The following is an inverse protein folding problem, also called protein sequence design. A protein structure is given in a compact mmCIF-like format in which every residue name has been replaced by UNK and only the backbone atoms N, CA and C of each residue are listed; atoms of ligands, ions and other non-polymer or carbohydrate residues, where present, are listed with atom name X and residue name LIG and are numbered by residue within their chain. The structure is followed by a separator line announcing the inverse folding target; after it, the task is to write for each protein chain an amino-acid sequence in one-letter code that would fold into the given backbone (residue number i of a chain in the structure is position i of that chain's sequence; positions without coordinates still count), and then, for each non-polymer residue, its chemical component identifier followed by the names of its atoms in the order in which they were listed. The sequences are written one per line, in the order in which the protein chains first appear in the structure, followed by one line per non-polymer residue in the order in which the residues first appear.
data_IF_613283420823
#
_entry.id   IF_613283420823
#
_cell.length_a   1.000
_cell.length_b   1.000
_cell.length_c   1.000
_cell.angle_alpha   90.00
_cell.angle_beta   90.00
_cell.angle_gamma   90.00
#
_symmetry.space_group_name_H-M   'P 1'
#
loop_
_entity.id
_entity.type
_entity.pdbx_description
1 polymer ?
#
# COMPACT_ATOMS: atom_id res chain seq x y z
N UNK A 1 -1.17 -5.51 -13.51
CA UNK A 1 -1.12 -4.50 -13.52
C UNK A 1 -0.26 -3.55 -14.14
N UNK A 2 -0.86 -2.42 -15.01
CA UNK A 2 0.21 -1.82 -15.71
C UNK A 2 0.98 -0.77 -15.21
N UNK A 3 0.80 -0.52 -13.70
CA UNK A 3 1.16 0.66 -12.46
C UNK A 3 2.56 -0.70 -12.01
N UNK A 4 2.43 -2.29 -11.90
CA UNK A 4 2.95 -2.93 -11.39
C UNK A 4 4.42 -3.38 -12.77
N UNK A 5 4.12 -3.42 -13.90
CA UNK A 5 5.04 -3.64 -14.90
C UNK A 5 6.04 -2.33 -14.89
N UNK A 6 5.73 -1.20 -14.54
CA UNK A 6 6.45 0.18 -14.45
C UNK A 6 7.30 0.06 -13.40
N UNK A 7 6.83 -0.27 -12.10
CA UNK A 7 7.16 -0.56 -11.29
C UNK A 7 8.80 -1.47 -11.37
N UNK A 8 7.93 -3.12 -12.11
CA UNK A 8 8.98 -3.72 -11.82
C UNK A 8 10.07 -3.65 -12.80
N UNK A 9 10.05 -2.64 -13.95
CA UNK A 9 10.76 -2.27 -15.18
C UNK A 9 12.06 -1.15 -14.57
N UNK A 10 11.40 -0.68 -13.72
CA UNK A 10 12.23 0.75 -13.17
C UNK A 10 12.98 -0.48 -11.79
N UNK A 11 12.09 -1.35 -11.66
CA UNK A 11 13.37 -1.95 -10.59
C UNK A 11 14.74 -2.86 -11.39
N UNK A 12 14.38 -3.45 -12.14
CA UNK A 12 15.10 -3.86 -12.77
C UNK A 12 16.13 -3.11 -13.61
N UNK A 13 15.62 -1.83 -14.32
CA UNK A 13 16.92 -0.93 -14.91
C UNK A 13 17.66 -0.70 -13.78
N UNK A 14 17.58 -0.59 -12.42
CA UNK A 14 18.40 0.44 -11.41
C UNK A 14 18.80 -0.72 -10.59
N UNK A 15 18.75 -2.07 -10.97
CA UNK A 15 19.52 -2.77 -10.07
C UNK A 15 18.95 -2.71 -8.46
N UNK A 16 17.70 -2.91 -8.24
CA UNK A 16 16.99 -2.35 -6.90
C UNK A 16 16.54 -3.34 -6.39
N UNK A 17 16.62 -4.56 -7.07
CA UNK A 17 15.75 -6.12 -6.78
C UNK A 17 16.50 -6.34 -5.26
N UNK A 18 15.37 -6.89 -4.29
CA UNK A 18 15.64 -7.14 -3.13
C UNK A 18 15.01 -8.30 -2.56
N UNK A 19 15.30 -9.15 -1.49
CA UNK A 19 14.29 -10.27 -1.06
C UNK A 19 13.07 -10.25 -0.88
N UNK A 20 12.03 -10.40 -0.60
CA UNK A 20 11.16 -10.57 -0.37
C UNK A 20 11.00 -9.75 1.08
N UNK A 21 11.60 -10.79 2.46
CA UNK A 21 11.21 -10.17 2.99
C UNK A 21 12.26 -8.78 3.38
N UNK A 22 12.97 -8.46 3.31
CA UNK A 22 13.46 -6.72 2.73
C UNK A 22 12.59 -6.19 2.33
N UNK A 23 11.66 -6.23 1.13
CA UNK A 23 10.47 -5.69 0.46
C UNK A 23 9.40 -5.61 1.08
N UNK A 24 9.26 -6.46 2.37
CA UNK A 24 8.30 -6.05 3.25
C UNK A 24 8.64 -4.89 4.26
N UNK A 25 10.05 -5.12 4.46
CA UNK A 25 10.40 -3.95 5.82
C UNK A 25 10.44 -2.47 5.21
N UNK A 26 10.67 -2.56 4.08
CA UNK A 26 10.67 -1.21 3.01
C UNK A 26 9.10 -0.85 3.05
N UNK A 27 8.44 -1.74 2.67
CA UNK A 27 6.64 -1.10 2.74
C UNK A 27 6.17 -0.65 4.13
N UNK A 28 6.44 -1.54 4.96
CA UNK A 28 6.58 -1.11 6.47
C UNK A 28 7.24 0.10 6.49
N UNK A 29 8.30 0.54 6.26
CA UNK A 29 9.06 1.82 6.81
C UNK A 29 8.30 2.68 5.74
N UNK A 30 7.67 2.68 4.34
CA UNK A 30 7.21 3.66 3.98
C UNK A 30 5.74 3.63 4.72
N UNK A 31 4.90 2.94 5.36
CA UNK A 31 3.74 3.08 5.77
C UNK A 31 4.06 3.69 7.29
N UNK A 32 5.09 3.81 7.74
CA UNK A 32 4.95 4.53 8.96
C UNK A 32 5.49 5.94 8.52
N UNK A 33 5.93 6.26 7.41
CA UNK A 33 6.34 7.01 7.05
C UNK A 33 5.21 8.13 6.27
N UNK A 34 4.37 7.57 6.30
CA UNK A 34 2.67 8.29 6.33
C UNK A 34 1.98 8.30 7.46
N UNK A 35 2.13 7.32 8.00
CA UNK A 35 1.58 7.60 9.83
C UNK A 35 2.34 8.87 10.24
N UNK A 36 4.03 9.25 10.30
CA UNK A 36 4.56 9.98 11.00
C UNK A 36 4.22 11.37 10.46
N UNK A 37 3.17 12.08 8.83
CA UNK A 37 3.12 12.97 8.37
C UNK A 37 1.88 13.20 9.09
N UNK A 38 0.41 12.46 9.14
CA UNK A 38 -0.66 12.15 9.99
C UNK A 38 -0.29 12.82 11.02
N UNK A 39 0.61 12.31 11.78
CA UNK A 39 0.56 12.20 13.59
C UNK A 39 1.27 13.90 13.63
N UNK A 40 2.33 13.98 12.79
CA UNK A 40 2.74 15.63 12.58
C UNK A 40 1.71 16.71 12.11
N UNK A 41 1.18 16.70 10.97
CA UNK A 41 -0.06 17.26 10.75
C UNK A 41 -1.15 17.48 11.63
N UNK A 42 -1.68 16.60 12.54
CA UNK A 42 -2.58 16.61 13.76
C UNK A 42 -1.98 17.00 14.47
N UNK A 43 -1.07 17.92 15.33
CA UNK A 43 -0.40 17.65 16.40
C UNK A 43 -0.13 16.46 17.28
N UNK A 44 0.10 15.36 16.93
CA UNK A 44 -0.27 14.13 17.62
C UNK A 44 -1.61 13.94 18.05
N UNK A 45 -2.66 14.39 17.03
CA UNK A 45 -4.27 13.70 17.68
C UNK A 45 -4.99 14.96 18.07
N UNK A 46 -3.99 15.85 18.39
CA UNK A 46 -4.33 17.17 19.24
C UNK A 46 -5.45 17.85 17.97
N UNK A 47 -4.92 17.64 17.22
CA UNK A 47 -5.99 18.15 16.03
C UNK A 47 -6.26 17.44 14.89
N UNK A 48 -7.39 16.50 15.27
CA UNK A 48 -7.62 15.42 14.14
C UNK A 48 -8.18 15.22 12.89
N UNK A 49 -8.54 16.54 12.47
CA UNK A 49 -8.88 17.08 11.66
C UNK A 49 -8.41 17.82 10.25
N UNK A 50 -6.84 18.12 11.03
CA UNK A 50 -5.62 18.47 10.23
C UNK A 50 -4.75 17.57 9.64
N UNK A 51 -5.32 16.50 8.84
CA UNK A 51 -5.00 15.29 8.12
C UNK A 51 -4.20 16.51 6.93
N UNK A 52 -2.64 16.21 6.73
CA UNK A 52 -2.06 16.73 5.50
C UNK A 52 -1.24 15.96 5.11
N UNK A 53 -1.37 14.98 4.14
CA UNK A 53 -0.92 13.90 3.82
C UNK A 53 -0.17 14.09 2.57
N UNK A 54 1.04 13.96 2.29
CA UNK A 54 1.60 14.58 0.57
C UNK A 54 1.72 13.33 -0.19
N UNK A 55 0.99 13.76 -1.64
CA UNK A 55 1.09 12.55 -2.64
C UNK A 55 2.10 11.87 -2.86
N UNK A 56 3.56 12.19 -2.77
CA UNK A 56 4.81 11.83 -2.79
C UNK A 56 4.92 10.57 -1.93
N UNK A 57 4.69 10.40 -0.69
CA UNK A 57 4.11 9.35 0.44
C UNK A 57 3.21 8.44 0.45
N UNK A 58 2.34 8.82 -0.10
CA UNK A 58 1.34 7.75 -0.88
C UNK A 58 1.77 6.99 -2.06
N UNK A 59 2.81 7.79 -2.93
CA UNK A 59 3.57 6.90 -3.96
C UNK A 59 4.53 5.89 -3.75
N UNK A 60 4.92 6.47 -2.82
CA UNK A 60 6.38 5.39 -2.26
C UNK A 60 6.14 4.29 -1.61
N UNK A 61 4.49 4.48 -0.63
CA UNK A 61 4.29 3.13 0.00
C UNK A 61 3.61 2.47 -1.51
N UNK A 62 2.91 3.01 -2.50
CA UNK A 62 2.40 2.36 -3.37
C UNK A 62 3.81 1.23 -4.23
N UNK A 63 4.57 2.09 -4.25
CA UNK A 63 5.98 1.75 -5.39
C UNK A 63 6.40 0.35 -4.39
N UNK A 64 6.41 0.48 -3.27
CA UNK A 64 6.94 -0.42 -2.66
C UNK A 64 6.02 -1.79 -2.16
N UNK A 65 4.66 -1.67 -2.69
CA UNK A 65 3.67 -2.74 -2.50
C UNK A 65 3.55 -3.13 -3.86
N UNK A 66 4.06 -2.62 -5.04
CA UNK A 66 3.82 -3.27 -6.02
C UNK A 66 5.42 -4.22 -6.57
N UNK A 67 6.42 -3.29 -6.09
CA UNK A 67 7.72 -4.02 -6.19
C UNK A 67 7.64 -5.18 -5.27
N UNK A 68 7.07 -5.25 -4.04
CA UNK A 68 6.29 -6.33 -3.03
C UNK A 68 6.21 -7.40 -3.80
N UNK A 69 4.96 -7.43 -4.30
CA UNK A 69 4.38 -8.21 -5.30
C UNK A 69 4.68 -8.67 -6.31
N UNK A 70 5.63 -8.15 -7.40
CA UNK A 70 6.39 -8.08 -8.65
C UNK A 70 7.60 -9.07 -7.20
N UNK A 71 8.41 -9.50 -6.35
CA UNK A 71 9.21 -9.97 -5.77
C UNK A 71 8.38 -11.51 -5.58
N UNK A 72 7.45 -11.33 -4.92
CA UNK A 72 6.63 -12.83 -4.79
C UNK A 72 6.11 -13.63 -5.82
N UNK A 73 6.12 -12.59 -6.93
CA UNK A 73 5.02 -13.59 -8.41
C UNK A 73 3.74 -13.12 -8.55
N UNK A 74 3.29 -12.14 -7.81
CA UNK A 74 2.40 -12.11 -7.32
C UNK A 74 1.53 -10.72 -8.43
N UNK A 75 0.50 -11.14 -8.98
CA UNK A 75 -0.28 -9.65 -9.85
C UNK A 75 -1.29 -9.42 -9.12
N UNK A 76 -0.50 -8.03 -8.70
CA UNK A 76 -1.68 -6.94 -8.13
C UNK A 76 -2.53 -7.05 -8.56
N UNK A 77 -3.10 -6.61 -9.75
CA UNK A 77 -4.31 -6.47 -10.11
C UNK A 77 -5.38 -7.87 -9.60
N UNK A 78 -4.92 -8.60 -9.93
CA UNK A 78 -5.60 -10.11 -9.92
C UNK A 78 -5.76 -9.98 -8.58
N UNK A 79 -4.88 -9.84 -7.47
CA UNK A 79 -5.08 -9.74 -5.52
C UNK A 79 -6.12 -8.27 -5.24
N UNK A 80 -6.05 -7.49 -5.71
CA UNK A 80 -7.14 -6.29 -5.85
C UNK A 80 -8.60 -6.71 -6.12
N UNK A 81 -8.60 -7.13 -7.08
CA UNK A 81 -9.82 -7.67 -7.68
C UNK A 81 -10.71 -8.36 -6.86
N UNK A 82 -10.20 -9.73 -6.45
CA UNK A 82 -10.36 -10.68 -5.15
C UNK A 82 -10.83 -10.29 -3.99
N UNK A 83 -9.75 -8.76 -3.48
CA UNK A 83 -9.95 -8.33 -2.22
C UNK A 83 -10.98 -7.84 -2.66
N UNK A 84 -11.41 -6.76 -3.47
CA UNK A 84 -12.46 -6.02 -3.97
C UNK A 84 -14.46 -7.17 -3.83
N UNK A 85 -13.90 -8.51 -4.56
CA UNK A 85 -14.90 -9.16 -4.80
C UNK A 85 -15.21 -9.36 -2.97
N UNK A 86 -14.48 -9.56 -2.06
CA UNK A 86 -14.66 -10.07 -1.01
C UNK A 86 -15.41 -8.97 -0.12
N UNK A 87 -15.13 -7.74 -0.65
CA UNK A 87 -15.72 -6.32 0.34
C UNK A 87 -17.18 -6.20 -0.45
N UNK A 88 -17.18 -6.73 -1.72
CA UNK A 88 -18.71 -6.39 -1.76
C UNK A 88 -19.62 -7.38 -1.50
N UNK A 89 -19.29 -8.86 -1.26
CA UNK A 89 -19.67 -9.90 -0.57
C UNK A 89 -20.14 -9.57 0.65
N UNK A 90 -19.30 -8.99 1.59
CA UNK A 90 -19.52 -8.33 2.56
C UNK A 90 -20.66 -7.17 3.05
N UNK A 91 -20.14 -6.47 2.32
CA UNK A 91 -21.34 -5.05 2.10
C UNK A 91 -22.92 -5.88 1.94
N UNK A 92 -23.24 -6.78 1.11
CA UNK A 92 -24.14 -7.25 0.46
C UNK A 92 -24.67 -7.97 1.65
N UNK A 93 -23.80 -8.70 2.28
CA UNK A 93 -24.71 -9.31 3.56
C UNK A 93 -24.64 -8.88 5.17
N UNK A 94 -23.76 -7.48 5.37
CA UNK A 94 -24.01 -7.19 6.47
C UNK A 94 -24.17 -6.04 6.96
N UNK A 95 -23.87 -5.47 5.35
CA UNK A 95 -24.19 -3.92 5.49
C UNK A 95 -22.61 -2.90 5.73
N UNK A 96 -21.33 -3.31 6.10
CA UNK A 96 -20.52 -3.27 6.75
C UNK A 96 -19.51 -3.53 6.21
N UNK A 97 -17.91 -3.07 5.68
CA UNK A 97 -16.77 -3.81 5.03
C UNK A 97 -15.95 -4.35 5.91
N UNK A 98 -16.40 -4.50 7.16
CA UNK A 98 -14.97 -5.09 8.28
C UNK A 98 -15.56 -6.48 8.09
N UNK A 99 -14.13 -7.39 8.04
CA UNK A 99 -14.24 -8.63 8.41
C UNK A 99 -14.68 -8.82 10.06
N UNK A 100 -15.67 -8.83 9.86
CA UNK A 100 -16.56 -9.38 11.57
C UNK A 100 -15.64 -10.29 12.26
N UNK A 101 -14.66 -10.66 12.84
CA UNK A 101 -14.68 -11.58 14.35
C UNK A 101 -15.97 -11.40 14.96
#
# INVERSE_FOLDING_TARGET
MDEQRTVAAFVEEHDLEAPPAYRVLDLTSEVGELAKEVNESTGYGDEPENVDLAADELGDTLFALLALADSLEIDAGDALEDALAKYRDRLEETGSPGSGE
#
